data_IF_187747355981
#
_entry.id   IF_187747355981
#
_cell.length_a   1.000
_cell.length_b   1.000
_cell.length_c   1.000
_cell.angle_alpha   90.00
_cell.angle_beta   90.00
_cell.angle_gamma   90.00
#
_symmetry.space_group_name_H-M   'P 1'
#
loop_
_entity.id
_entity.type
_entity.pdbx_description
1 polymer ?
#
# COMPACT_ATOMS: atom_id res chain seq x y z
N UNK A 1 -38.37 14.22 14.18
CA UNK A 1 -38.90 14.30 12.44
C UNK A 1 -39.72 13.30 11.68
N UNK A 2 -40.96 12.96 11.58
CA UNK A 2 -42.01 12.21 11.39
C UNK A 2 -41.44 11.73 10.03
N UNK A 3 -41.59 10.05 9.59
CA UNK A 3 -40.76 9.71 8.30
C UNK A 3 -41.23 10.58 6.91
N UNK A 4 -42.66 11.20 7.21
CA UNK A 4 -43.25 12.06 5.71
C UNK A 4 -42.40 13.08 6.10
N UNK A 5 -41.75 14.40 7.21
CA UNK A 5 -41.10 15.48 6.77
C UNK A 5 -39.70 15.24 6.84
N UNK A 6 -39.20 13.88 6.76
CA UNK A 6 -38.17 13.55 6.90
C UNK A 6 -37.67 13.33 5.15
N UNK A 7 -38.92 12.46 4.85
CA UNK A 7 -38.75 12.16 3.14
C UNK A 7 -38.89 13.92 2.38
N UNK A 8 -39.26 14.24 2.84
CA UNK A 8 -39.77 15.76 1.94
C UNK A 8 -38.82 16.89 2.35
N UNK A 9 -37.90 16.54 3.41
CA UNK A 9 -36.83 17.65 3.49
C UNK A 9 -35.45 17.22 3.15
N UNK A 10 -35.57 15.83 3.54
CA UNK A 10 -33.70 15.75 3.41
C UNK A 10 -33.45 14.81 2.74
N UNK A 11 -34.31 13.52 2.16
CA UNK A 11 -33.91 12.26 1.58
C UNK A 11 -33.21 12.89 -0.03
N UNK A 12 -33.45 14.26 -0.28
CA UNK A 12 -32.57 14.30 -1.31
C UNK A 12 -31.02 14.57 -1.18
N UNK A 13 -31.14 14.96 0.20
CA UNK A 13 -29.48 15.28 0.65
C UNK A 13 -28.81 13.72 0.54
N UNK A 14 -29.37 13.09 1.08
CA UNK A 14 -29.06 11.96 0.99
C UNK A 14 -28.91 10.87 -0.51
N UNK A 15 -29.48 10.87 -1.25
CA UNK A 15 -29.61 10.46 -2.67
C UNK A 15 -28.49 11.48 -3.27
N UNK A 16 -28.17 12.31 -3.30
CA UNK A 16 -26.89 13.19 -3.71
C UNK A 16 -25.92 12.77 -3.05
N UNK A 17 -25.77 12.62 -1.90
CA UNK A 17 -24.91 12.45 -0.81
C UNK A 17 -23.76 11.07 -1.44
N UNK A 18 -25.32 10.07 -1.49
CA UNK A 18 -24.54 8.77 -1.88
C UNK A 18 -24.27 9.17 -3.26
N UNK A 19 -24.47 9.65 -4.11
CA UNK A 19 -23.99 9.97 -5.81
C UNK A 19 -22.70 10.84 -5.54
N UNK A 20 -21.90 11.17 -4.49
CA UNK A 20 -21.26 12.69 -4.42
C UNK A 20 -19.66 11.22 -3.77
N UNK A 21 -20.82 10.60 -3.02
CA UNK A 21 -19.77 9.77 -1.79
C UNK A 21 -18.85 8.67 -3.05
N UNK A 22 -19.61 8.21 -4.10
CA UNK A 22 -19.38 7.33 -5.07
C UNK A 22 -18.39 7.63 -6.04
N UNK A 23 -18.34 9.44 -6.38
CA UNK A 23 -16.91 10.24 -7.28
C UNK A 23 -16.48 10.37 -6.41
N UNK A 24 -16.21 10.54 -5.09
CA UNK A 24 -15.19 10.72 -4.14
C UNK A 24 -14.56 9.44 -4.05
N UNK A 25 -15.12 8.71 -3.52
CA UNK A 25 -14.48 7.08 -3.54
C UNK A 25 -13.76 6.90 -5.01
N UNK A 26 -14.05 7.28 -6.21
CA UNK A 26 -13.77 6.99 -7.42
C UNK A 26 -11.92 7.67 -6.80
N UNK A 27 -12.27 9.45 -6.78
CA UNK A 27 -11.03 10.27 -6.56
C UNK A 27 -9.99 9.52 -6.10
N UNK A 28 -10.52 9.07 -4.57
CA UNK A 28 -9.36 8.37 -3.42
C UNK A 28 -9.17 7.83 -4.34
N UNK A 29 -9.58 6.52 -4.90
CA UNK A 29 -8.80 5.35 -5.28
C UNK A 29 -7.68 5.58 -6.29
N UNK A 30 -8.53 6.71 -7.59
CA UNK A 30 -7.71 7.41 -8.56
C UNK A 30 -6.23 8.11 -8.17
N UNK A 31 -6.30 8.83 -6.98
CA UNK A 31 -4.99 9.50 -6.29
C UNK A 31 -4.35 8.52 -5.84
N UNK A 32 -4.93 7.44 -4.89
CA UNK A 32 -4.07 6.54 -4.05
C UNK A 32 -3.23 5.23 -4.32
N UNK A 33 -4.01 5.30 -5.85
CA UNK A 33 -3.24 3.96 -6.01
C UNK A 33 -1.62 3.70 -6.44
N UNK A 34 -1.60 5.20 -6.74
CA UNK A 34 -0.04 5.23 -7.00
C UNK A 34 1.20 4.73 -5.79
N UNK A 35 0.45 4.83 -4.61
CA UNK A 35 0.77 4.71 -3.56
C UNK A 35 1.17 3.55 -2.81
N UNK A 36 0.39 2.83 -2.92
CA UNK A 36 0.57 1.20 -3.04
C UNK A 36 1.06 0.44 -4.34
N UNK A 37 0.54 0.67 -5.55
CA UNK A 37 1.16 0.03 -6.27
C UNK A 37 2.89 0.62 -7.17
N UNK A 38 2.92 2.11 -7.00
CA UNK A 38 4.10 2.62 -7.52
C UNK A 38 5.23 2.18 -8.14
N UNK A 39 5.55 1.16 -6.84
CA UNK A 39 6.68 0.50 -6.79
C UNK A 39 7.24 -0.60 -7.45
N UNK A 40 5.59 -1.97 -7.02
CA UNK A 40 5.47 -2.82 -7.96
C UNK A 40 5.33 -3.10 -9.45
N UNK A 41 4.90 -1.72 -9.83
CA UNK A 41 4.65 -1.22 -11.48
C UNK A 41 5.92 -1.04 -11.90
N UNK A 42 6.76 -0.11 -10.94
CA UNK A 42 7.82 0.59 -11.53
C UNK A 42 9.15 -0.24 -11.69
N UNK A 43 9.16 -1.20 -10.24
CA UNK A 43 10.69 -2.49 -10.94
C UNK A 43 9.86 -3.29 -12.43
N UNK A 44 8.32 -2.84 -12.40
CA UNK A 44 7.74 -4.19 -13.38
C UNK A 44 7.59 -5.61 -12.57
N UNK A 45 7.47 -5.39 -11.28
CA UNK A 45 6.90 -7.03 -10.93
C UNK A 45 5.58 -7.64 -10.74
N UNK A 46 4.87 -6.58 -11.25
CA UNK A 46 3.58 -6.37 -11.55
C UNK A 46 2.99 -5.50 -12.92
N UNK A 47 1.96 -5.92 -14.00
CA UNK A 47 1.51 -4.89 -15.03
C UNK A 47 0.44 -4.00 -14.18
N UNK A 48 0.54 -2.93 -15.03
CA UNK A 48 -0.79 -2.04 -14.60
C UNK A 48 -2.28 -2.81 -14.48
N UNK A 49 -2.02 -3.67 -15.35
CA UNK A 49 -3.62 -4.63 -15.29
C UNK A 49 -3.61 -5.21 -13.65
N UNK A 50 -2.72 -5.93 -13.45
CA UNK A 50 -2.70 -6.68 -12.40
C UNK A 50 -2.65 -5.61 -10.56
N UNK A 51 -2.19 -4.30 -10.52
CA UNK A 51 -2.01 -3.67 -9.88
C UNK A 51 -3.41 -3.08 -9.45
N UNK A 52 -4.52 -3.02 -10.79
CA UNK A 52 -5.62 -2.58 -11.11
C UNK A 52 -6.93 -3.99 -9.61
N UNK A 53 -6.42 -5.14 -10.54
CA UNK A 53 -7.25 -5.65 -10.10
C UNK A 53 -6.69 -6.01 -8.42
N UNK A 54 -5.74 -6.07 -7.99
CA UNK A 54 -5.58 -6.29 -6.42
C UNK A 54 -5.35 -5.06 -5.82
N UNK A 55 -5.34 -4.25 -6.65
CA UNK A 55 -6.26 -2.46 -5.70
C UNK A 55 -7.46 -2.53 -5.58
N UNK A 56 -8.18 -2.65 -6.42
CA UNK A 56 -9.60 -2.84 -6.10
C UNK A 56 -10.35 -4.09 -5.19
N UNK A 57 -10.08 -5.30 -4.83
CA UNK A 57 -9.79 -6.54 -4.38
C UNK A 57 -9.32 -6.14 -2.57
N UNK A 58 -8.00 -5.57 -2.29
CA UNK A 58 -7.74 -4.93 -1.10
C UNK A 58 -7.54 -4.00 -0.33
N UNK A 59 -8.08 -2.69 -1.71
CA UNK A 59 -8.68 -1.35 -0.92
C UNK A 59 -10.01 -1.86 -0.30
N UNK A 60 -10.83 -2.73 -1.18
CA UNK A 60 -12.28 -2.70 -1.22
C UNK A 60 -12.21 -3.83 0.41
N UNK A 61 -11.30 -4.99 0.33
CA UNK A 61 -11.40 -5.45 2.00
C UNK A 61 -10.64 -4.60 3.05
N UNK A 62 -10.29 -3.98 2.79
CA UNK A 62 -9.78 -2.89 3.59
C UNK A 62 -10.39 -1.62 3.99
N UNK A 63 -11.27 -1.38 3.37
CA UNK A 63 -12.26 0.14 3.56
C UNK A 63 -13.32 -0.81 4.24
N UNK A 64 -13.67 -2.26 3.77
CA UNK A 64 -15.02 -2.93 4.97
C UNK A 64 -14.62 -3.58 6.29
N UNK A 65 -12.88 -4.13 6.43
CA UNK A 65 -12.72 -4.32 7.29
C UNK A 65 -12.08 -3.61 8.68
N UNK A 66 -11.69 -2.25 8.18
CA UNK A 66 -11.05 -1.63 8.96
C UNK A 66 -11.10 0.20 9.03
N UNK A 67 -12.08 0.14 8.00
CA UNK A 67 -12.34 1.32 7.52
C UNK A 67 -13.22 2.44 8.48
N UNK A 68 -13.45 1.18 9.69
CA UNK A 68 -15.21 2.08 10.56
C UNK A 68 -14.45 3.10 11.65
N UNK A 69 -13.19 2.47 12.25
CA UNK A 69 -12.39 3.73 13.39
C UNK A 69 -12.45 5.08 12.64
N UNK A 70 -11.39 4.97 11.33
CA UNK A 70 -11.22 6.42 10.94
C UNK A 70 -12.31 6.61 10.45
N UNK A 71 -13.62 6.32 9.90
CA UNK A 71 -14.70 7.05 9.91
C UNK A 71 -15.20 7.95 10.93
N UNK A 72 -15.43 7.13 12.03
CA UNK A 72 -15.78 7.42 13.35
C UNK A 72 -15.57 9.21 14.06
N UNK A 73 -13.66 8.62 13.42
CA UNK A 73 -13.12 9.65 14.48
C UNK A 73 -13.25 11.22 13.13
N UNK A 74 -13.67 10.77 11.75
CA UNK A 74 -13.43 12.11 10.68
C UNK A 74 -14.80 12.57 11.36
N UNK A 75 -15.68 11.38 11.58
CA UNK A 75 -17.31 12.07 12.31
C UNK A 75 -17.40 12.67 13.20
N UNK A 76 -16.79 12.67 14.48
CA UNK A 76 -16.90 12.99 15.50
C UNK A 76 -15.72 14.01 16.26
N UNK A 77 -14.74 13.44 15.70
CA UNK A 77 -13.45 14.13 16.32
C UNK A 77 -13.06 15.93 15.71
N UNK A 78 -13.60 15.57 14.52
CA UNK A 78 -13.26 16.96 13.60
C UNK A 78 -14.16 18.20 14.27
N UNK A 79 -15.76 17.62 14.64
CA UNK A 79 -16.47 18.82 14.51
C UNK A 79 -17.33 18.15 15.94
N UNK A 80 -18.34 19.10 16.66
CA UNK A 80 -18.72 19.24 17.95
C UNK A 80 -20.45 19.16 17.48
N UNK A 81 -20.52 17.81 17.39
CA UNK A 81 -21.73 17.12 17.09
C UNK A 81 -22.72 17.42 17.98
N UNK A 82 -22.64 18.07 19.01
CA UNK A 82 -23.49 18.48 19.77
C UNK A 82 -24.04 19.78 19.68
N UNK A 83 -23.57 20.71 18.88
CA UNK A 83 -23.67 22.20 18.79
C UNK A 83 -24.78 22.02 17.53
N UNK A 84 -24.70 20.71 16.94
CA UNK A 84 -26.23 20.49 15.95
C UNK A 84 -27.64 19.85 16.50
N UNK A 85 -27.48 19.58 17.71
CA UNK A 85 -28.62 19.29 18.11
C UNK A 85 -29.73 20.27 18.02
N UNK A 86 -31.07 19.70 17.52
CA UNK A 86 -31.86 20.41 16.52
C UNK A 86 -31.81 21.37 15.35
N UNK A 87 -30.55 21.20 15.08
CA UNK A 87 -30.03 21.89 13.30
C UNK A 87 -30.02 20.55 13.20
N UNK A 88 -30.13 19.38 12.39
CA UNK A 88 -29.36 18.10 12.88
C UNK A 88 -28.89 18.44 10.32
N UNK A 89 -30.43 19.00 10.00
CA UNK A 89 -30.41 19.67 9.09
C UNK A 89 -29.41 20.12 8.22
N UNK A 90 -28.83 20.65 8.86
CA UNK A 90 -27.83 22.03 8.56
C UNK A 90 -26.03 20.88 9.00
N UNK A 91 -26.33 19.97 9.77
CA UNK A 91 -24.85 18.88 10.00
C UNK A 91 -25.55 18.52 8.91
N UNK A 92 -26.09 17.89 8.25
CA UNK A 92 -26.50 17.08 6.73
C UNK A 92 -25.96 17.77 5.80
N UNK A 93 -26.03 19.00 5.77
CA UNK A 93 -25.83 19.61 4.63
C UNK A 93 -24.16 20.13 4.91
N UNK A 94 -23.93 20.21 6.03
CA UNK A 94 -22.19 20.34 5.75
C UNK A 94 -21.51 19.15 5.64
N UNK A 95 -21.87 17.93 6.10
CA UNK A 95 -21.02 16.61 5.55
C UNK A 95 -21.38 16.53 3.92
N UNK A 96 -22.62 17.21 3.37
CA UNK A 96 -22.85 17.17 1.80
C UNK A 96 -21.83 18.03 1.35
N UNK A 97 -21.31 19.36 1.72
CA UNK A 97 -20.41 19.79 1.39
C UNK A 97 -19.27 19.17 1.43
N UNK A 98 -18.89 18.70 2.77
CA UNK A 98 -17.70 18.25 2.79
C UNK A 98 -16.77 16.97 1.93
N UNK A 99 -18.16 16.32 1.44
CA UNK A 99 -18.11 15.31 0.58
C UNK A 99 -17.98 16.26 -0.85
N UNK A 100 -18.44 17.23 -1.45
CA UNK A 100 -18.27 17.72 -2.80
C UNK A 100 -16.85 19.06 -2.20
N UNK A 101 -16.69 18.87 -1.54
CA UNK A 101 -15.37 19.63 -1.66
C UNK A 101 -14.38 18.95 -1.69
N UNK A 102 -14.23 17.66 -0.79
CA UNK A 102 -13.18 17.05 -1.02
C UNK A 102 -13.07 15.95 -1.94
N UNK A 103 -14.37 15.91 -2.59
CA UNK A 103 -14.18 15.43 -3.96
C UNK A 103 -13.37 15.75 -5.28
N UNK A 104 -14.18 17.23 -4.96
CA UNK A 104 -13.55 18.25 -6.26
C UNK A 104 -12.45 18.27 -6.12
N UNK A 105 -12.13 18.57 -5.03
CA UNK A 105 -10.23 19.03 -4.48
C UNK A 105 -9.47 17.42 -5.32
N UNK A 106 -10.08 16.38 -4.95
CA UNK A 106 -9.02 14.90 -5.38
C UNK A 106 -9.12 14.72 -6.97
N UNK A 107 -10.34 15.23 -7.41
CA UNK A 107 -10.42 14.91 -8.71
C UNK A 107 -9.45 16.36 -9.33
N UNK A 108 -9.39 17.19 -8.97
CA UNK A 108 -8.49 18.19 -9.83
C UNK A 108 -7.49 17.95 -9.40
N UNK A 109 -6.46 17.72 -8.07
CA UNK A 109 -5.46 17.38 -7.88
C UNK A 109 -4.84 15.72 -8.73
N UNK A 110 -5.95 15.15 -9.05
CA UNK A 110 -5.56 13.41 -9.79
C UNK A 110 -5.54 14.14 -10.93
N UNK A 111 -6.44 14.69 -11.70
CA UNK A 111 -6.00 15.55 -13.18
C UNK A 111 -5.00 16.48 -13.51
N UNK A 112 -4.73 16.68 -12.16
CA UNK A 112 -3.07 17.59 -12.36
C UNK A 112 -1.87 16.85 -12.39
N UNK A 113 -2.29 15.33 -12.09
CA UNK A 113 -1.33 14.55 -11.70
C UNK A 113 -0.54 14.53 -10.24
N UNK A 114 -0.94 15.41 -8.91
CA UNK A 114 -0.64 15.55 -8.17
C UNK A 114 -0.97 14.44 -7.03
N UNK A 115 0.08 13.75 -6.38
CA UNK A 115 -0.66 13.25 -5.12
C UNK A 115 -0.92 13.79 -3.60
N UNK A 116 -1.65 13.79 -3.55
CA UNK A 116 -2.48 14.52 -2.20
C UNK A 116 -3.14 13.64 -1.42
N UNK A 117 -2.98 14.07 0.09
CA UNK A 117 -3.49 13.31 0.72
C UNK A 117 -5.42 13.63 0.92
N UNK A 118 -6.38 12.30 0.91
CA UNK A 118 -7.39 12.61 0.77
C UNK A 118 -7.82 13.01 2.19
N UNK A 119 -6.95 12.39 3.02
CA UNK A 119 -7.32 12.19 4.98
C UNK A 119 -6.99 14.01 5.01
N UNK A 120 -6.30 14.85 5.07
CA UNK A 120 -6.45 16.27 4.95
C UNK A 120 -7.47 16.79 4.40
N UNK A 121 -7.73 16.54 3.04
CA UNK A 121 -8.76 17.18 2.24
C UNK A 121 -10.04 17.06 2.92
N UNK A 122 -10.35 15.80 3.54
CA UNK A 122 -11.71 15.58 3.95
C UNK A 122 -11.77 16.39 5.58
N UNK A 123 -10.89 16.43 6.15
CA UNK A 123 -11.19 17.10 7.62
C UNK A 123 -10.77 18.60 7.70
N UNK A 124 -10.01 19.09 6.33
CA UNK A 124 -10.09 20.63 6.15
C UNK A 124 -11.46 20.82 5.27
N UNK A 125 -12.02 20.69 4.39
CA UNK A 125 -13.27 20.48 4.00
C UNK A 125 -14.39 20.66 5.28
N UNK A 126 -14.58 19.27 6.33
CA UNK A 126 -14.97 19.74 7.56
C UNK A 126 -15.11 20.61 8.44
N UNK A 127 -13.57 21.00 8.91
CA UNK A 127 -13.41 22.09 9.54
C UNK A 127 -14.07 23.40 8.72
N UNK A 128 -13.95 23.41 7.47
CA UNK A 128 -14.58 24.40 6.32
C UNK A 128 -16.08 25.08 6.82
N UNK A 129 -16.39 23.81 6.56
CA UNK A 129 -18.17 23.46 7.03
C UNK A 129 -18.28 24.49 8.24
N UNK A 130 -17.75 23.54 9.14
CA UNK A 130 -17.85 24.06 10.60
C UNK A 130 -17.57 25.23 10.68
N UNK A 131 -16.72 25.81 10.05
CA UNK A 131 -16.32 27.78 10.28
C UNK A 131 -17.69 28.32 10.20
N UNK A 132 -18.11 27.68 8.61
CA UNK A 132 -19.35 28.73 8.14
C UNK A 132 -20.50 28.65 9.21
N UNK A 133 -20.98 27.29 9.98
CA UNK A 133 -22.15 27.02 10.39
C UNK A 133 -21.88 27.90 11.65
N UNK A 134 -20.67 27.53 12.43
CA UNK A 134 -20.66 27.52 13.98
C UNK A 134 -19.17 28.16 14.20
N UNK A 135 -18.88 29.00 13.96
CA UNK A 135 -17.34 29.75 13.76
C UNK A 135 -16.70 28.43 14.49
N UNK A 136 -15.29 29.09 15.27
CA UNK A 136 -14.36 28.22 15.70
C UNK A 136 -14.90 27.72 16.64
N UNK A 137 -16.14 27.85 17.79
CA UNK A 137 -16.71 26.60 18.56
C UNK A 137 -17.36 25.29 18.00
N UNK A 138 -17.78 25.59 17.05
CA UNK A 138 -18.01 24.30 16.30
C UNK A 138 -16.78 23.29 16.50
N UNK A 139 -15.74 23.63 16.33
CA UNK A 139 -14.73 22.89 16.00
C UNK A 139 -13.98 22.26 17.60
N UNK A 140 -13.79 20.81 17.26
CA UNK A 140 -13.33 20.26 18.23
C UNK A 140 -11.53 20.01 18.36
N UNK A 141 -10.95 21.54 18.93
CA UNK A 141 -9.66 22.11 18.37
C UNK A 141 -8.46 20.82 19.04
N UNK A 142 -9.03 20.36 20.35
CA UNK A 142 -7.74 19.22 21.17
C UNK A 142 -8.08 18.02 20.16
N UNK A 143 -8.94 17.90 19.09
CA UNK A 143 -8.91 16.51 18.75
C UNK A 143 -8.09 16.95 17.29
N UNK A 144 -8.72 17.95 16.91
CA UNK A 144 -7.80 18.46 15.70
C UNK A 144 -6.34 18.51 15.85
N UNK A 145 -5.89 19.29 17.12
CA UNK A 145 -4.32 18.74 17.71
C UNK A 145 -3.93 17.60 17.49
N UNK A 146 -4.34 16.53 18.01
CA UNK A 146 -4.16 15.18 18.02
C UNK A 146 -4.28 14.48 16.64
N UNK A 147 -4.73 14.85 16.12
CA UNK A 147 -5.14 14.44 13.99
C UNK A 147 -3.58 15.07 13.84
N UNK A 148 -3.37 16.06 13.82
CA UNK A 148 -2.60 17.45 13.11
C UNK A 148 -1.28 16.57 13.69
N UNK A 149 -1.23 16.65 14.65
CA UNK A 149 0.22 15.58 15.31
C UNK A 149 0.02 14.25 14.77
N UNK A 150 -0.45 13.33 14.88
CA UNK A 150 -0.54 12.03 13.75
C UNK A 150 -0.07 12.65 12.15
N UNK A 151 -0.33 13.29 11.43
CA UNK A 151 -0.12 13.96 10.18
C UNK A 151 1.71 13.90 10.56
N UNK A 152 2.12 14.88 11.48
CA UNK A 152 3.75 14.86 11.65
C UNK A 152 4.65 13.37 11.63
N UNK A 153 4.09 13.09 12.86
CA UNK A 153 4.29 11.48 13.65
C UNK A 153 4.06 9.98 12.75
N UNK A 154 3.14 10.37 11.61
CA UNK A 154 3.07 8.68 10.66
C UNK A 154 4.32 8.71 10.12
N UNK A 155 4.56 10.66 8.85
CA UNK A 155 5.59 9.96 8.04
C UNK A 155 6.74 9.51 8.57
N UNK A 156 7.43 10.35 10.03
CA UNK A 156 8.32 10.02 10.69
C UNK A 156 8.58 8.78 11.30
N UNK A 157 7.26 8.14 11.66
CA UNK A 157 7.79 6.36 12.04
C UNK A 157 7.70 5.59 11.00
N UNK A 158 7.34 5.81 9.81
CA UNK A 158 7.26 5.21 8.76
C UNK A 158 8.27 5.12 8.26
N UNK A 159 9.35 6.54 8.01
CA UNK A 159 10.87 6.65 7.84
C UNK A 159 11.74 5.66 8.46
N UNK A 160 11.22 5.65 9.81
CA UNK A 160 12.34 5.10 10.57
C UNK A 160 12.15 3.18 10.26
N UNK A 161 10.98 3.02 10.40
CA UNK A 161 10.53 1.88 10.20
C UNK A 161 11.08 1.05 8.85
N UNK A 162 10.68 1.84 7.92
CA UNK A 162 11.64 1.97 6.47
C UNK A 162 12.76 1.85 6.60
N UNK A 163 13.67 2.70 7.34
CA UNK A 163 14.90 2.17 7.10
C UNK A 163 15.45 1.02 8.19
N UNK A 164 15.28 0.93 9.26
CA UNK A 164 15.21 -0.50 10.07
C UNK A 164 15.27 -1.71 9.09
N UNK A 165 13.94 -1.81 8.55
CA UNK A 165 13.52 -2.68 7.38
C UNK A 165 14.86 -2.69 6.44
N UNK A 166 15.27 -1.63 5.91
CA UNK A 166 16.31 -1.96 4.52
C UNK A 166 17.37 -2.81 5.03
N UNK A 167 17.59 -1.58 6.52
CA UNK A 167 18.98 -2.21 7.15
C UNK A 167 18.76 -3.99 7.41
N UNK A 168 17.54 -4.37 8.03
CA UNK A 168 17.61 -6.07 7.96
C UNK A 168 17.75 -6.37 6.95
N UNK A 169 17.31 -5.94 5.46
CA UNK A 169 17.32 -6.84 4.70
C UNK A 169 18.72 -6.56 3.69
N UNK A 170 19.08 -5.33 3.88
CA UNK A 170 20.43 -5.09 3.29
C UNK A 170 21.24 -6.27 4.04
N UNK A 171 21.63 -6.18 5.40
CA UNK A 171 22.30 -7.38 5.53
C UNK A 171 22.17 -8.49 5.81
N UNK A 172 21.30 -9.01 6.02
CA UNK A 172 20.57 -10.28 6.08
C UNK A 172 20.28 -10.98 4.94
N UNK A 173 20.23 -10.39 3.49
CA UNK A 173 19.86 -10.86 2.45
C UNK A 173 20.56 -10.47 1.34
N UNK A 174 20.76 -9.00 1.23
CA UNK A 174 21.34 -8.66 -0.14
C UNK A 174 22.99 -8.46 -0.21
N UNK A 175 23.78 -8.43 0.79
CA UNK A 175 25.21 -8.23 1.57
C UNK A 175 26.38 -9.43 1.83
N UNK A 176 24.55 -10.81 1.22
CA UNK A 176 25.20 -12.02 1.74
C UNK A 176 25.74 -13.04 0.61
N UNK A 177 26.46 -13.96 0.37
CA UNK A 177 27.31 -14.72 -0.71
C UNK A 177 26.53 -15.19 -1.85
N UNK A 178 25.38 -15.40 -1.01
CA UNK A 178 24.40 -16.40 -2.13
C UNK A 178 22.69 -15.82 -1.48
N UNK A 179 22.63 -13.71 -2.11
CA UNK A 179 21.22 -13.68 -1.96
C UNK A 179 20.09 -14.02 -2.20
N UNK A 180 20.04 -15.13 -3.46
CA UNK A 180 19.06 -15.81 -3.75
C UNK A 180 18.45 -16.80 -2.94
N UNK A 181 19.55 -17.19 -1.97
CA UNK A 181 18.99 -18.39 -0.58
C UNK A 181 19.15 -17.61 0.35
N UNK A 182 19.36 -17.02 1.01
CA UNK A 182 19.17 -15.99 1.77
C UNK A 182 17.53 -14.73 1.82
N UNK A 183 17.00 -14.55 0.28
CA UNK A 183 16.15 -14.04 0.06
C UNK A 183 14.84 -15.22 -0.09
N UNK A 184 14.55 -16.37 -0.29
CA UNK A 184 13.83 -17.26 -0.27
C UNK A 184 13.45 -17.94 0.88
N UNK A 185 14.70 -18.29 1.20
CA UNK A 185 14.60 -18.82 2.74
C UNK A 185 14.12 -17.47 3.80
N UNK A 186 14.12 -15.92 3.39
CA UNK A 186 13.12 -14.88 4.57
C UNK A 186 11.72 -15.19 4.23
N UNK A 187 11.17 -15.77 3.31
CA UNK A 187 10.21 -15.56 2.68
C UNK A 187 9.10 -15.64 3.53
N UNK A 188 8.75 -17.18 3.82
CA UNK A 188 8.31 -17.25 4.81
C UNK A 188 7.61 -16.04 6.10
N UNK A 189 8.96 -15.88 6.91
CA UNK A 189 9.01 -14.85 8.23
C UNK A 189 8.52 -13.49 7.46
N UNK A 190 8.69 -12.65 6.29
CA UNK A 190 8.01 -11.57 6.10
C UNK A 190 6.86 -11.39 5.84
N UNK A 191 6.05 -12.96 5.02
CA UNK A 191 4.72 -12.86 5.01
C UNK A 191 4.12 -13.39 6.33
N UNK A 192 5.10 -14.32 7.60
CA UNK A 192 4.31 -14.33 8.67
C UNK A 192 3.96 -13.04 8.99
N UNK A 193 4.99 -12.26 9.25
CA UNK A 193 4.79 -11.23 9.80
C UNK A 193 4.27 -9.25 8.90
N UNK A 194 3.87 -9.89 7.99
CA UNK A 194 2.79 -9.08 7.18
C UNK A 194 1.57 -9.45 7.32
N UNK A 195 1.28 -10.93 7.29
CA UNK A 195 -0.10 -11.39 7.66
C UNK A 195 -0.43 -11.19 9.02
N UNK A 196 0.46 -11.21 10.46
CA UNK A 196 0.13 -11.38 11.36
C UNK A 196 -0.06 -9.99 11.85
N UNK A 197 0.67 -8.89 11.71
CA UNK A 197 0.29 -7.58 12.02
C UNK A 197 -0.97 -6.95 11.07
N UNK A 198 -1.27 -7.52 9.60
CA UNK A 198 -2.55 -6.63 9.48
C UNK A 198 -3.69 -7.38 9.94
N UNK A 199 -4.21 -8.89 10.11
CA UNK A 199 -4.48 -9.49 10.74
C UNK A 199 -4.71 -8.95 12.13
N UNK A 200 -4.36 -8.52 12.90
CA UNK A 200 -3.63 -8.12 14.25
C UNK A 200 -4.69 -6.70 14.18
N UNK A 201 -4.16 -5.86 13.07
CA UNK A 201 -5.36 -4.76 13.09
C UNK A 201 -6.44 -4.89 12.57
N UNK A 202 -7.02 -5.97 12.08
CA UNK A 202 -8.14 -5.82 11.98
C UNK A 202 -9.21 -6.63 13.43
N UNK A 203 -8.74 -7.43 13.99
CA UNK A 203 -9.12 -7.87 15.46
C UNK A 203 -9.19 -6.83 16.23
N UNK A 204 -8.13 -5.75 16.32
CA UNK A 204 -7.74 -4.75 17.88
C UNK A 204 -8.66 -3.75 16.87
N UNK A 205 -8.59 -3.01 15.96
CA UNK A 205 -9.36 -1.87 15.09
C UNK A 205 -10.40 -1.96 13.91
N UNK A 206 -10.59 -3.16 13.69
CA UNK A 206 -12.05 -3.84 13.05
C UNK A 206 -13.29 -3.14 13.01
N UNK A 207 -13.93 -3.82 12.02
CA UNK A 207 -14.95 -3.01 11.84
C UNK A 207 -16.50 -3.46 12.92
N UNK A 208 -16.79 -2.71 13.84
CA UNK A 208 -17.85 -3.12 14.83
C UNK A 208 -18.86 -4.17 14.30
N UNK A 209 -19.50 -3.51 12.99
CA UNK A 209 -20.64 -3.76 11.98
C UNK A 209 -19.89 -5.25 12.25
N UNK A 210 -18.81 -6.32 11.55
CA UNK A 210 -18.63 -7.50 11.67
C UNK A 210 -18.34 -7.93 13.78
N UNK A 211 -18.18 -7.40 14.49
CA UNK A 211 -18.50 -7.81 15.81
C UNK A 211 -17.15 -8.11 16.18
N UNK A 212 -15.74 -7.67 15.80
CA UNK A 212 -14.53 -7.66 15.92
C UNK A 212 -14.71 -7.22 17.36
N UNK A 213 -15.05 -6.55 18.05
CA UNK A 213 -15.24 -5.50 18.74
C UNK A 213 -15.57 -7.09 20.36
N UNK A 214 -16.21 -8.12 20.04
CA UNK A 214 -16.37 -8.77 20.56
C UNK A 214 -15.81 -10.16 21.40
N UNK A 215 -14.24 -10.20 19.77
CA UNK A 215 -13.31 -11.10 20.09
C UNK A 215 -12.16 -10.86 21.31
N UNK A 216 -12.13 -11.59 22.47
CA UNK A 216 -11.03 -11.18 23.47
C UNK A 216 -9.73 -10.51 22.45
N UNK A 217 -8.80 -10.17 23.06
CA UNK A 217 -7.90 -9.55 22.74
C UNK A 217 -6.63 -10.86 22.57
N UNK A 218 -6.87 -11.75 23.17
CA UNK A 218 -5.86 -12.95 23.23
C UNK A 218 -6.39 -13.55 21.94
N UNK A 219 -7.28 -13.90 21.85
CA UNK A 219 -8.01 -14.82 20.56
C UNK A 219 -7.49 -13.87 19.37
N UNK A 220 -7.96 -12.88 19.16
CA UNK A 220 -7.24 -11.82 18.28
C UNK A 220 -5.77 -11.79 18.01
N UNK A 221 -4.77 -11.99 18.98
CA UNK A 221 -3.80 -12.32 18.64
C UNK A 221 -3.66 -13.89 18.39
N UNK A 222 -4.05 -14.67 19.01
CA UNK A 222 -4.12 -15.98 18.42
C UNK A 222 -4.24 -16.52 17.06
N UNK A 223 -5.49 -15.52 16.79
CA UNK A 223 -5.93 -15.95 15.13
C UNK A 223 -5.08 -15.58 14.41
N UNK A 224 -4.77 -14.24 14.62
CA UNK A 224 -3.47 -13.51 13.96
C UNK A 224 -2.43 -14.64 13.91
N UNK A 225 -1.93 -14.88 14.92
CA UNK A 225 -0.67 -16.08 14.57
C UNK A 225 -0.46 -17.29 13.91
N UNK A 226 -2.01 -17.42 14.16
CA UNK A 226 -2.23 -18.39 13.57
C UNK A 226 -1.96 -18.66 11.84
N UNK A 227 -2.84 -17.27 11.40
CA UNK A 227 -2.81 -16.74 9.91
C UNK A 227 -1.99 -16.77 9.34
N UNK A 228 -1.00 -16.10 10.34
CA UNK A 228 0.09 -15.95 9.74
C UNK A 228 1.42 -16.61 9.45
N UNK A 229 1.15 -18.24 10.69
CA UNK A 229 2.07 -19.43 10.61
C UNK A 229 1.42 -20.07 9.31
N UNK A 230 -0.07 -20.48 9.10
CA UNK A 230 -0.54 -20.97 7.64
C UNK A 230 0.16 -20.61 6.81
N UNK A 231 0.08 -19.04 6.48
CA UNK A 231 0.62 -18.44 5.42
C UNK A 231 2.27 -18.98 5.09
N UNK A 232 2.83 -18.79 6.36
CA UNK A 232 4.20 -19.20 5.93
C UNK A 232 4.41 -20.05 6.11
N UNK A 233 3.58 -21.26 6.51
CA UNK A 233 4.07 -22.65 5.62
C UNK A 233 3.72 -22.86 4.36
N UNK A 234 2.31 -22.10 4.16
CA UNK A 234 2.07 -22.61 2.55
C UNK A 234 2.89 -21.85 1.81
N UNK A 235 3.80 -20.54 1.73
CA UNK A 235 4.78 -19.83 1.33
C UNK A 235 5.45 -20.84 1.03
N UNK A 236 6.19 -21.20 2.35
CA UNK A 236 7.73 -22.65 2.28
C UNK A 236 7.12 -23.94 1.22
N UNK A 237 6.07 -24.38 1.68
CA UNK A 237 5.95 -25.80 0.90
C UNK A 237 5.39 -25.33 -0.57
N UNK A 238 5.01 -23.90 -1.31
CA UNK A 238 4.19 -24.02 -2.55
C UNK A 238 5.18 -23.63 -3.21
N UNK A 239 5.02 -22.11 -2.54
CA UNK A 239 5.89 -20.90 -2.94
C UNK A 239 7.36 -21.04 -3.74
N UNK A 240 7.97 -21.13 -2.17
CA UNK A 240 9.51 -21.41 -2.54
C UNK A 240 10.07 -22.81 -3.98
N UNK A 241 9.41 -23.88 -3.33
CA UNK A 241 9.83 -24.45 -4.46
C UNK A 241 9.61 -24.39 -6.05
N UNK A 242 8.13 -23.87 -6.18
CA UNK A 242 8.06 -22.96 -7.57
C UNK A 242 9.07 -22.40 -8.23
N UNK A 243 9.33 -21.41 -6.99
CA UNK A 243 10.29 -20.20 -7.67
C UNK A 243 11.36 -20.90 -7.99
N UNK A 244 12.28 -21.53 -7.08
CA UNK A 244 13.23 -22.61 -7.12
C UNK A 244 13.04 -23.44 -8.50
N UNK A 245 12.30 -23.86 -8.84
CA UNK A 245 12.37 -24.27 -10.15
C UNK A 245 11.60 -23.93 -11.49
N UNK A 246 11.68 -22.54 -11.39
CA UNK A 246 11.69 -21.75 -11.98
C UNK A 246 13.03 -21.10 -12.38
N UNK A 247 13.64 -20.92 -11.56
CA UNK A 247 15.08 -20.46 -11.54
C UNK A 247 15.83 -21.14 -12.36
N UNK A 248 15.99 -22.46 -12.15
CA UNK A 248 17.04 -23.92 -12.58
C UNK A 248 15.97 -23.91 -13.90
N UNK A 249 14.91 -23.55 -14.12
CA UNK A 249 14.59 -24.05 -15.90
C UNK A 249 15.30 -22.74 -16.52
N UNK A 250 15.05 -21.69 -16.08
CA UNK A 250 15.78 -20.02 -16.60
C UNK A 250 17.58 -20.13 -17.06
N UNK A 251 18.04 -20.80 -16.10
CA UNK A 251 19.33 -21.04 -16.26
C UNK A 251 19.62 -22.66 -17.05
N UNK A 252 18.82 -23.40 -17.38
CA UNK A 252 18.99 -24.38 -18.25
C UNK A 252 18.68 -23.90 -19.97
N UNK A 253 17.64 -23.79 -19.94
CA UNK A 253 17.64 -22.76 -20.88
C UNK A 253 18.29 -21.69 -21.47
N UNK A 254 19.13 -20.42 -20.64
CA UNK A 254 20.18 -19.88 -21.25
C UNK A 254 21.40 -20.79 -21.39
N UNK A 255 21.86 -21.91 -21.00
CA UNK A 255 22.71 -22.44 -20.85
C UNK A 255 22.59 -23.27 -22.27
N UNK A 256 21.33 -23.68 -22.74
CA UNK A 256 21.08 -24.58 -24.08
C UNK A 256 21.30 -23.54 -25.53
N UNK A 257 20.86 -22.30 -24.92
CA UNK A 257 20.57 -21.52 -26.25
C UNK A 257 22.06 -20.78 -26.39
N UNK A 258 23.32 -20.48 -25.43
CA UNK A 258 24.21 -20.08 -25.18
C UNK A 258 25.53 -20.69 -25.79
N UNK A 259 24.97 -22.09 -25.80
CA UNK A 259 25.59 -23.12 -26.27
C UNK A 259 25.81 -23.28 -28.24
N UNK A 260 24.08 -22.90 -28.59
CA UNK A 260 24.04 -22.82 -29.76
C UNK A 260 24.02 -21.54 -30.39
N UNK A 261 24.00 -20.68 -29.90
CA UNK A 261 24.53 -18.91 -30.06
C UNK A 261 25.91 -18.51 -29.84
N UNK A 262 26.39 -19.60 -29.23
CA UNK A 262 28.26 -18.94 -29.05
C UNK A 262 28.98 -19.59 -30.39
N UNK A 263 28.24 -19.97 -31.58
CA UNK A 263 28.91 -20.40 -32.81
C UNK A 263 29.05 -19.37 -33.50
N UNK A 264 27.69 -18.01 -34.03
CA UNK A 264 27.84 -17.15 -34.80
C UNK A 264 27.36 -15.72 -33.86
N UNK A 265 28.27 -15.57 -33.22
CA UNK A 265 28.11 -14.09 -32.84
C UNK A 265 29.45 -13.64 -32.84
N UNK A 266 30.17 -13.07 -34.01
CA UNK A 266 31.14 -11.88 -34.19
C UNK A 266 30.91 -10.23 -33.66
N UNK A 267 31.84 -10.22 -32.79
CA UNK A 267 32.21 -8.85 -31.68
C UNK A 267 32.04 -8.02 -32.31
N UNK A 268 31.34 -7.43 -33.60
CA UNK A 268 31.75 -6.13 -34.21
C UNK A 268 30.15 -5.12 -34.08
N UNK A 269 29.33 -5.10 -33.70
CA UNK A 269 28.29 -4.68 -33.86
C UNK A 269 27.67 -4.34 -32.51
N UNK A 270 27.35 -3.53 -31.69
CA UNK A 270 26.02 -3.60 -30.49
C UNK A 270 26.93 -1.93 -30.02
N UNK A 271 27.13 -0.87 -30.68
CA UNK A 271 27.44 0.51 -30.21
C UNK A 271 26.38 0.93 -30.08
N UNK A 272 25.35 1.19 -29.62
CA UNK A 272 24.05 1.94 -29.57
C UNK A 272 23.68 2.74 -28.64
N UNK A 273 24.21 3.66 -28.70
CA UNK A 273 23.72 4.70 -27.35
C UNK A 273 22.17 4.69 -26.53
N UNK A 274 22.00 4.58 -25.00
CA UNK A 274 21.11 4.92 -24.57
C UNK A 274 20.79 6.21 -24.83
N UNK A 275 19.52 6.99 -25.37
CA UNK A 275 19.62 8.62 -25.28
C UNK A 275 18.98 8.97 -23.52
N UNK A 276 19.07 9.86 -23.17
CA UNK A 276 18.69 10.79 -22.05
C UNK A 276 17.56 10.32 -21.99
N UNK A 277 16.27 9.47 -21.03
CA UNK A 277 15.27 9.52 -20.36
C UNK A 277 15.51 8.95 -18.94
N UNK A 278 15.41 9.85 -18.09
CA UNK A 278 14.74 8.88 -16.66
C UNK A 278 16.06 8.15 -15.97
N UNK A 279 16.68 8.61 -15.71
CA UNK A 279 18.14 7.99 -14.64
C UNK A 279 18.13 7.47 -13.35
N UNK A 280 16.41 7.49 -13.21
CA UNK A 280 15.73 6.87 -11.87
C UNK A 280 15.36 5.57 -11.94
N UNK A 281 15.23 4.89 -12.84
CA UNK A 281 14.75 3.83 -13.05
C UNK A 281 15.98 2.51 -12.95
N UNK A 282 17.24 2.70 -12.76
CA UNK A 282 17.79 1.54 -12.94
C UNK A 282 18.00 1.24 -12.12
N UNK A 283 17.28 1.11 -10.68
CA UNK A 283 17.99 0.20 -9.59
C UNK A 283 17.42 -0.75 -9.35
N UNK A 284 16.11 -1.19 -10.01
CA UNK A 284 15.15 -1.93 -10.02
C UNK A 284 15.83 -3.38 -10.86
N UNK A 285 16.58 -3.29 -11.71
CA UNK A 285 17.45 -3.63 -13.18
C UNK A 285 18.56 -4.77 -12.00
N UNK A 286 19.24 -3.54 -11.11
CA UNK A 286 20.51 -3.88 -10.31
C UNK A 286 20.31 -4.98 -9.61
N UNK A 287 19.17 -5.35 -8.99
CA UNK A 287 19.02 -6.79 -8.05
C UNK A 287 19.24 -7.94 -8.95
N UNK A 288 18.94 -7.94 -9.89
CA UNK A 288 18.62 -9.20 -11.14
C UNK A 288 19.99 -9.46 -11.52
N UNK A 289 20.65 -8.00 -12.56
CA UNK A 289 21.84 -8.41 -12.36
C UNK A 289 22.89 -8.56 -11.59
N UNK A 290 23.16 -7.80 -10.01
CA UNK A 290 23.52 -8.77 -9.01
C UNK A 290 23.63 -9.98 -8.81
N UNK A 291 22.69 -10.22 -8.87
CA UNK A 291 22.83 -12.04 -8.75
C UNK A 291 23.45 -12.79 -10.10
N UNK A 292 23.06 -12.05 -11.26
CA UNK A 292 23.69 -12.85 -12.22
C UNK A 292 25.71 -12.30 -12.39
N UNK A 293 25.72 -11.24 -11.89
CA UNK A 293 27.03 -10.70 -11.73
C UNK A 293 27.98 -11.41 -10.74
N UNK A 294 27.40 -11.88 -9.47
CA UNK A 294 28.62 -12.22 -8.66
C UNK A 294 28.53 -14.02 -9.02
N UNK A 295 27.69 -14.29 -9.63
CA UNK A 295 27.65 -15.72 -10.07
C UNK A 295 28.40 -15.77 -10.89
N UNK A 296 29.08 -15.20 -11.60
CA UNK A 296 30.26 -14.98 -13.18
C UNK A 296 31.42 -15.07 -12.61
N UNK A 297 31.53 -13.75 -11.50
CA UNK A 297 33.18 -13.75 -11.14
C UNK A 297 33.56 -14.79 -10.08
N UNK A 298 32.63 -15.36 -9.14
CA UNK A 298 33.28 -16.57 -8.39
C UNK A 298 33.48 -18.12 -9.30
N UNK A 299 32.80 -17.64 -10.37
CA UNK A 299 33.61 -18.86 -11.74
C UNK A 299 34.85 -18.64 -12.28
N UNK A 300 35.37 -17.77 -12.70
CA UNK A 300 36.25 -17.03 -12.85
C UNK A 300 37.37 -17.57 -12.00
N UNK A 301 37.03 -17.25 -10.88
CA UNK A 301 38.59 -17.42 -9.95
C UNK A 301 38.54 -18.42 -9.48
N UNK A 302 37.45 -20.20 -9.39
CA UNK A 302 37.51 -21.53 -9.20
C UNK A 302 38.65 -21.46 -10.63
N UNK A 303 37.67 -21.26 -11.72
CA UNK A 303 38.68 -21.65 -13.11
C UNK A 303 40.17 -21.39 -13.16
N UNK A 304 40.62 -19.93 -12.89
CA UNK A 304 42.24 -19.72 -12.81
C UNK A 304 42.59 -20.75 -11.50
N UNK A 305 41.86 -20.69 -10.33
CA UNK A 305 42.70 -22.01 -9.68
C UNK A 305 42.49 -23.01 -9.75
N UNK A 306 42.08 -23.62 -10.42
CA UNK A 306 42.40 -25.24 -11.52
C UNK A 306 43.10 -25.14 -12.07
N UNK A 307 43.16 -23.91 -13.33
CA UNK A 307 44.39 -24.46 -14.24
C UNK A 307 45.81 -23.70 -13.59
N UNK A 308 45.75 -23.54 -12.34
CA UNK A 308 47.24 -23.06 -12.03
C UNK A 308 47.98 -24.20 -11.26
N UNK A 309 47.28 -25.63 -11.41
CA UNK A 309 48.00 -26.73 -10.65
C UNK A 309 48.52 -27.88 -11.41
N UNK A 310 48.72 -27.95 -12.65
CA UNK A 310 49.53 -28.60 -13.43
C UNK A 310 50.40 -27.76 -14.49
#
# INVERSE_FOLDING_TARGET
MDLATFQTQTLWIVIIGFIIALLLSYAIGANDTANNFGTSVGSKALTLRQAYILGTCFETLGAVLLGYKVTDTVRKGVVDVSLYNGTEKQLMIGQLSTLAGCGSWLTIATLLKLPVSGTHSVVGATVGFSLVLRGTEGISWTQIGEIVGSWFLSPLLSGAVSVTLYVIVHYSILSTKDPLKYGLRSLPAWYFAAVTINLMSVFLDGSELLQMDKIPLWGGILASCVGGAITALLVHLLIIPKMKRSFSCNASTERTTGKDDATVVNMTSFTTTCPDINRQYCVGKDIVRAATYNCYEEREEKAISINGMF
#
